data_IF_002379437263
#
_entry.id   IF_002379437263
#
_cell.length_a   1.000
_cell.length_b   1.000
_cell.length_c   1.000
_cell.angle_alpha   90.00
_cell.angle_beta   90.00
_cell.angle_gamma   90.00
#
_symmetry.space_group_name_H-M   'P 1'
#
loop_
_entity.id
_entity.type
_entity.pdbx_description
1 polymer ?
#
# COMPACT_ATOMS: atom_id res chain seq x y z
N UNK A 1 17.80 7.53 -18.06
CA UNK A 1 18.14 6.62 -16.86
C UNK A 1 16.68 5.76 -16.04
N UNK A 2 16.74 4.42 -16.27
CA UNK A 2 15.67 3.60 -16.08
C UNK A 2 15.61 3.62 -14.72
N UNK A 3 14.71 4.07 -14.24
CA UNK A 3 13.98 4.15 -12.29
C UNK A 3 13.51 2.69 -12.47
N UNK A 4 14.20 2.07 -11.92
CA UNK A 4 13.39 0.59 -11.70
C UNK A 4 12.45 0.65 -10.02
N UNK A 5 11.08 0.97 -11.09
CA UNK A 5 9.61 0.90 -9.99
C UNK A 5 9.86 -0.61 -9.23
N UNK A 6 9.80 -0.68 -8.16
CA UNK A 6 9.46 -2.28 -7.91
C UNK A 6 8.05 -1.48 -7.39
N UNK A 7 7.50 -2.16 -8.23
CA UNK A 7 5.67 -2.31 -8.33
C UNK A 7 5.31 -3.13 -7.55
N UNK A 8 5.26 -3.70 -6.17
CA UNK A 8 4.45 -4.78 -5.58
C UNK A 8 2.78 -4.70 -5.48
N UNK A 9 2.24 -5.83 -6.24
CA UNK A 9 0.48 -5.86 -6.20
C UNK A 9 0.49 -6.88 -5.51
N UNK A 10 -0.99 -6.19 -4.25
CA UNK A 10 -1.10 -7.41 -3.46
C UNK A 10 -2.61 -7.44 -3.90
N UNK A 11 -2.99 -8.70 -4.06
CA UNK A 11 -4.80 -8.90 -4.06
C UNK A 11 -5.60 -8.76 -2.89
N UNK A 12 -6.36 -8.05 -2.33
CA UNK A 12 -6.67 -8.31 -1.11
C UNK A 12 -8.10 -9.11 -1.23
N UNK A 13 -8.06 -10.46 -1.41
CA UNK A 13 -9.66 -11.65 -1.17
C UNK A 13 -9.97 -11.28 -0.11
N UNK A 14 -11.23 -10.77 0.01
CA UNK A 14 -12.55 -11.64 0.43
C UNK A 14 -12.99 -11.90 1.88
N UNK A 15 -11.58 -12.19 3.31
CA UNK A 15 -11.39 -12.70 4.24
C UNK A 15 -10.85 -11.81 5.12
N UNK A 16 -11.24 -10.93 5.84
CA UNK A 16 -9.80 -9.96 6.59
C UNK A 16 -8.00 -10.16 6.40
N UNK A 17 -8.02 -9.32 5.06
CA UNK A 17 -6.56 -10.22 4.89
C UNK A 17 -5.68 -9.05 4.92
N UNK A 18 -5.08 -8.99 6.48
CA UNK A 18 -3.74 -8.36 6.74
C UNK A 18 -2.56 -8.65 6.54
N UNK A 19 -1.39 -7.62 5.66
CA UNK A 19 -0.15 -8.07 5.49
C UNK A 19 0.88 -7.31 6.70
N UNK A 20 1.68 -8.05 6.19
CA UNK A 20 3.11 -7.07 7.11
C UNK A 20 4.08 -7.46 6.19
N UNK A 21 5.23 -6.51 5.68
CA UNK A 21 6.40 -7.49 4.39
C UNK A 21 7.38 -6.57 4.84
N UNK A 22 8.34 -6.79 5.09
CA UNK A 22 9.66 -5.82 4.90
C UNK A 22 10.50 -6.10 3.34
N UNK A 23 10.46 -4.15 3.57
CA UNK A 23 10.55 -3.72 1.97
C UNK A 23 12.19 -3.80 1.56
N UNK A 24 12.83 -3.88 2.53
CA UNK A 24 14.37 -4.09 2.65
C UNK A 24 14.89 -3.36 3.57
N UNK A 25 14.13 -1.60 3.68
CA UNK A 25 14.47 -0.27 4.30
C UNK A 25 13.39 -0.07 5.11
N UNK A 26 12.82 -0.60 5.23
CA UNK A 26 11.73 -0.29 5.85
C UNK A 26 10.38 -1.71 5.95
N UNK A 27 9.14 -1.10 6.30
CA UNK A 27 7.49 -1.81 7.06
C UNK A 27 6.97 -1.16 6.80
N UNK A 28 6.05 -2.76 5.21
CA UNK A 28 4.90 -2.09 4.72
C UNK A 28 4.01 -3.17 5.16
N UNK A 29 2.64 -2.55 5.19
CA UNK A 29 1.26 -2.55 6.17
C UNK A 29 0.11 -2.50 5.05
N UNK A 30 -0.53 -3.25 5.16
CA UNK A 30 -1.66 -3.80 3.84
C UNK A 30 -2.65 -4.36 4.39
N UNK A 31 -3.66 -4.10 4.08
CA UNK A 31 -4.90 -5.01 4.06
C UNK A 31 -6.79 -4.38 4.48
N UNK A 32 -7.42 -4.45 4.60
CA UNK A 32 -8.73 -4.31 4.98
C UNK A 32 -9.06 -4.41 6.16
N UNK A 33 -10.13 -3.41 7.16
CA UNK A 33 -10.45 -3.07 8.20
C UNK A 33 -11.40 -4.45 8.30
N UNK A 34 -12.35 -4.07 7.47
CA UNK A 34 -13.51 -4.89 7.69
C UNK A 34 -13.61 -6.55 7.99
N UNK A 35 -15.05 -7.19 8.22
CA UNK A 35 -14.64 -8.73 7.77
C UNK A 35 -15.01 -8.57 6.18
N UNK A 36 -14.70 -9.82 6.13
CA UNK A 36 -14.91 -10.28 4.37
C UNK A 36 -14.36 -9.23 3.14
N UNK A 37 -13.56 -8.74 3.53
CA UNK A 37 -13.17 -7.63 2.93
C UNK A 37 -13.80 -5.96 2.40
N UNK A 38 -14.66 -5.84 3.95
CA UNK A 38 -15.31 -4.69 3.71
C UNK A 38 -14.61 -3.23 4.39
N UNK A 39 -15.79 -2.52 5.05
CA UNK A 39 -14.88 -1.34 5.78
C UNK A 39 -13.96 -0.37 4.63
N UNK A 40 -12.19 -0.99 5.39
CA UNK A 40 -11.57 0.71 4.34
C UNK A 40 -10.27 -0.46 4.15
N UNK A 41 -9.50 -0.31 3.20
CA UNK A 41 -8.72 -0.77 2.24
C UNK A 41 -7.60 0.21 2.87
N UNK A 42 -6.40 -0.24 3.04
CA UNK A 42 -5.54 0.79 3.61
C UNK A 42 -4.29 0.22 3.01
N UNK A 43 -3.34 0.59 3.19
CA UNK A 43 -1.72 0.55 2.52
C UNK A 43 -0.96 1.77 3.21
N UNK A 44 -0.10 1.09 4.23
CA UNK A 44 1.07 1.89 5.46
C UNK A 44 2.35 1.44 5.22
N UNK A 45 3.11 2.26 4.51
CA UNK A 45 4.06 2.36 4.41
C UNK A 45 5.52 3.20 5.33
N UNK A 46 6.62 2.58 5.99
CA UNK A 46 7.58 3.33 6.84
C UNK A 46 8.72 3.07 6.53
N UNK A 47 9.49 4.07 5.89
CA UNK A 47 10.47 3.50 5.39
C UNK A 47 11.90 4.86 6.10
N UNK A 48 13.01 4.48 6.50
CA UNK A 48 13.53 5.18 7.16
C UNK A 48 14.80 5.87 6.58
N UNK A 49 14.75 5.11 5.47
CA UNK A 49 16.08 5.72 4.68
C UNK A 49 15.70 6.26 2.89
N UNK A 50 14.96 6.14 2.44
CA UNK A 50 14.36 6.22 1.16
C UNK A 50 12.80 7.21 0.90
N UNK A 51 12.99 8.07 0.22
CA UNK A 51 11.95 8.52 0.20
C UNK A 51 10.90 7.57 -0.50
N UNK A 52 9.57 7.57 -0.06
CA UNK A 52 8.63 6.72 -0.20
C UNK A 52 7.13 6.97 -0.47
N UNK A 53 6.30 5.93 -0.94
CA UNK A 53 4.85 6.49 -0.65
C UNK A 53 4.29 4.98 -1.27
N UNK A 54 2.85 5.53 -1.21
CA UNK A 54 1.57 4.08 -1.35
C UNK A 54 0.80 4.67 -1.60
N UNK A 55 -0.41 3.90 -2.14
CA UNK A 55 -1.55 4.29 -2.61
C UNK A 55 -2.62 2.32 -2.39
N UNK A 56 -3.55 3.00 -2.60
CA UNK A 56 -5.05 1.60 -3.15
C UNK A 56 -5.64 2.05 -3.90
N UNK A 57 -6.20 0.65 -4.26
CA UNK A 57 -7.25 0.97 -5.13
C UNK A 57 -8.51 0.43 -5.23
N UNK A 58 -9.45 0.42 -4.85
CA UNK A 58 -11.07 -0.44 -4.36
C UNK A 58 -11.50 -0.96 -5.29
N UNK A 59 -12.17 -1.79 -5.52
CA UNK A 59 -13.00 -2.86 -5.97
C UNK A 59 -14.19 -1.56 -7.29
N UNK A 60 -14.13 -0.47 -6.78
CA UNK A 60 -14.85 0.44 -8.33
C UNK A 60 -14.21 0.81 -8.99
N UNK A 61 -12.87 0.82 -8.33
CA UNK A 61 -11.40 1.50 -9.27
C UNK A 61 -11.33 2.68 -8.61
N UNK A 62 -11.95 2.96 -7.42
CA UNK A 62 -11.49 4.81 -7.15
C UNK A 62 -9.75 4.07 -6.06
N UNK A 63 -9.32 5.00 -6.46
CA UNK A 63 -7.73 5.51 -5.69
C UNK A 63 -7.83 6.03 -4.75
N UNK A 64 -6.87 6.04 -3.70
CA UNK A 64 -6.31 6.70 -2.53
C UNK A 64 -4.71 6.49 -2.37
N UNK A 65 -4.41 8.02 -2.70
CA UNK A 65 -2.70 8.04 -2.53
C UNK A 65 -2.26 8.88 -1.49
N UNK A 66 -0.98 8.48 -0.66
CA UNK A 66 -0.31 9.42 0.14
C UNK A 66 -0.09 10.20 -0.09
N UNK A 67 0.82 11.00 -1.37
CA UNK A 67 1.34 11.27 -1.95
C UNK A 67 3.16 10.46 -1.80
N UNK A 68 4.03 11.68 -1.81
CA UNK A 68 5.28 10.89 -1.72
C UNK A 68 5.62 11.87 -0.07
N UNK A 69 6.54 10.62 0.36
CA UNK A 69 6.56 11.24 1.74
C UNK A 69 8.47 11.48 1.91
N UNK A 70 8.85 12.08 3.10
CA UNK A 70 10.65 11.50 3.21
C UNK A 70 10.44 10.73 3.95
N UNK A 71 11.74 10.21 4.09
CA UNK A 71 12.48 9.14 5.10
C UNK A 71 12.00 9.75 6.70
N UNK A 72 11.58 8.69 7.19
CA UNK A 72 11.42 8.42 8.85
C UNK A 72 9.86 9.58 8.92
N UNK A 73 9.16 9.61 7.59
CA UNK A 73 7.76 10.18 7.69
C UNK A 73 7.21 9.06 7.05
N UNK A 74 5.87 8.11 8.01
CA UNK A 74 5.01 7.07 7.31
C UNK A 74 4.38 7.54 6.32
N UNK A 75 4.24 7.15 5.11
CA UNK A 75 2.72 7.41 4.10
C UNK A 75 2.06 6.44 4.66
N UNK A 76 0.77 7.02 4.23
CA UNK A 76 -0.59 6.32 4.64
C UNK A 76 -1.56 6.26 3.22
N UNK A 77 -2.37 5.81 2.86
CA UNK A 77 -3.52 6.11 1.87
C UNK A 77 -4.35 4.39 2.03
N UNK A 78 -5.51 5.25 1.99
CA UNK A 78 -7.12 4.66 2.43
C UNK A 78 -7.69 4.57 1.43
N UNK A 79 -8.63 3.89 1.27
CA UNK A 79 -10.34 3.99 0.04
C UNK A 79 -11.12 3.11 1.04
N UNK A 80 -12.49 3.34 0.90
CA UNK A 80 -13.77 2.50 0.68
C UNK A 80 -13.39 1.16 0.24
N UNK A 81 -13.88 -0.08 1.46
CA UNK A 81 -13.68 -1.60 0.81
C UNK A 81 -14.98 -2.02 0.69
N UNK A 82 -15.25 -3.10 0.18
CA UNK A 82 -16.67 -3.83 -0.15
C UNK A 82 -16.46 -5.11 0.05
N UNK A 83 -17.46 -5.49 0.40
CA UNK A 83 -17.90 -6.80 0.98
C UNK A 83 -17.59 -7.68 0.04
N UNK A 84 -16.57 -8.92 0.14
CA UNK A 84 -16.69 -9.66 -1.12
C UNK A 84 -16.18 -9.53 -2.23
N UNK A 85 -15.31 -8.15 -2.73
CA UNK A 85 -14.75 -7.79 -3.79
C UNK A 85 -13.41 -7.66 -3.27
N UNK A 86 -12.36 -7.44 -4.26
CA UNK A 86 -10.80 -7.52 -4.52
C UNK A 86 -10.62 -5.78 -4.46
N UNK A 87 -9.78 -5.45 -3.55
CA UNK A 87 -9.20 -4.25 -3.57
C UNK A 87 -7.55 -4.05 -3.79
N UNK A 88 -6.41 -3.34 -3.65
CA UNK A 88 -5.41 -3.48 -4.26
C UNK A 88 -4.74 -2.32 -3.63
N UNK A 89 -3.52 -2.87 -2.59
CA UNK A 89 -2.69 -2.25 -2.40
C UNK A 89 -1.40 -2.10 -2.69
N UNK A 90 -0.88 -0.96 -2.99
CA UNK A 90 0.73 -0.50 -3.70
C UNK A 90 1.40 0.09 -2.90
N UNK A 91 2.82 -0.53 -2.82
CA UNK A 91 3.89 1.13 -2.34
C UNK A 91 5.05 1.14 -3.22
N UNK A 92 5.73 2.26 -3.32
CA UNK A 92 6.61 2.44 -3.76
C UNK A 92 7.55 3.21 -3.05
N UNK A 93 8.89 2.96 -3.36
CA UNK A 93 9.94 3.62 -2.74
C UNK A 93 11.01 3.75 -3.67
N UNK A 94 11.92 4.79 -3.66
CA UNK A 94 12.44 5.93 -4.43
C UNK A 94 14.11 5.49 -3.79
N UNK A 95 14.31 4.89 -4.59
CA UNK A 95 15.94 3.89 -4.11
C UNK A 95 16.63 5.20 -5.09
N UNK A 96 17.46 5.55 -4.87
CA UNK A 96 18.66 6.38 -6.17
C UNK A 96 19.62 5.20 -6.69
N UNK A 97 19.75 4.73 -6.25
CA UNK A 97 20.92 3.52 -6.49
C UNK A 97 20.17 1.93 -7.41
N UNK A 98 18.78 1.84 -7.23
CA UNK A 98 17.88 0.70 -7.90
C UNK A 98 18.29 0.52 -9.43
#
# INVERSE_FOLDING_TARGET
MLTTCNYWRYIILGCRSGGLKYTGTGWWSYGTTGLFGGGTVYSDLSDAVFQHSTSVKNANGAWGYSGTKNAGIKAKATQTAYNFRTDYAYYKILDPFS
#
